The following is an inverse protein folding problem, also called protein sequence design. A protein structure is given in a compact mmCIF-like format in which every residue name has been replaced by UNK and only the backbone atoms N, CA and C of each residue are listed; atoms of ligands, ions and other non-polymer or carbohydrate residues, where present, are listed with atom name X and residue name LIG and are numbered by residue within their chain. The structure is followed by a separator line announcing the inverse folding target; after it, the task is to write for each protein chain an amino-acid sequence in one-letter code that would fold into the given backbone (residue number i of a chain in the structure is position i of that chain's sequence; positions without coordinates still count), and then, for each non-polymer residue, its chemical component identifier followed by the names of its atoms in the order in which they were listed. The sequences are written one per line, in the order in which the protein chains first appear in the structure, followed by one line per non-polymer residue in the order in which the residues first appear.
data_IF_133529473189
#
_entry.id   IF_133529473189
#
_cell.length_a   1.000
_cell.length_b   1.000
_cell.length_c   1.000
_cell.angle_alpha   90.00
_cell.angle_beta   90.00
_cell.angle_gamma   90.00
#
_symmetry.space_group_name_H-M   'P 1'
#
loop_
_entity.id
_entity.type
_entity.pdbx_description
1 polymer ?
#
# COMPACT_ATOMS: atom_id res chain seq x y z
N UNK A 1 -24.29 -0.56 -8.05
CA UNK A 1 -24.85 1.49 -8.36
C UNK A 1 -25.25 0.85 -8.90
N UNK A 2 -25.66 0.70 -10.52
CA UNK A 2 -26.74 0.45 -11.30
C UNK A 2 -27.57 -0.36 -10.92
N UNK A 3 -28.10 -1.41 -10.60
CA UNK A 3 -28.60 -2.39 -9.93
C UNK A 3 -29.66 -1.25 -8.82
N UNK A 4 -28.85 -0.52 -8.39
CA UNK A 4 -29.58 0.10 -7.08
C UNK A 4 -30.50 1.27 -7.33
N UNK A 5 -29.90 1.89 -8.71
CA UNK A 5 -30.73 2.71 -9.08
C UNK A 5 -31.71 2.20 -10.01
N UNK A 6 -31.86 1.00 -10.46
CA UNK A 6 -32.68 -0.04 -10.97
C UNK A 6 -34.08 -0.12 -10.05
N UNK A 7 -33.55 -0.84 -8.98
CA UNK A 7 -34.10 -0.90 -7.73
C UNK A 7 -35.28 0.34 -7.61
N UNK A 8 -34.76 1.64 -7.20
CA UNK A 8 -35.32 2.90 -6.88
C UNK A 8 -36.27 3.15 -7.89
N UNK A 9 -36.14 2.74 -9.10
CA UNK A 9 -37.03 3.24 -10.57
C UNK A 9 -37.94 2.30 -10.37
N UNK A 10 -37.78 0.80 -10.28
CA UNK A 10 -39.25 0.27 -9.77
C UNK A 10 -39.74 -0.01 -8.93
N UNK A 11 -39.24 0.72 -7.64
CA UNK A 11 -40.16 0.89 -6.32
C UNK A 11 -40.93 2.79 -6.41
N UNK A 12 -40.76 3.43 -7.33
CA UNK A 12 -41.15 4.51 -7.84
C UNK A 12 -40.60 5.59 -6.85
N UNK A 13 -39.28 5.40 -6.28
CA UNK A 13 -39.00 6.17 -5.18
C UNK A 13 -37.83 7.47 -6.09
N UNK A 14 -38.39 8.59 -5.96
CA UNK A 14 -37.62 9.59 -6.35
C UNK A 14 -36.22 10.34 -5.46
N UNK A 15 -35.36 9.96 -5.52
CA UNK A 15 -34.20 10.46 -4.41
C UNK A 15 -34.11 12.02 -4.91
N UNK A 16 -34.24 12.75 -3.46
CA UNK A 16 -34.20 14.40 -3.45
C UNK A 16 -32.69 14.83 -4.05
N UNK A 17 -32.08 14.10 -4.81
CA UNK A 17 -30.43 14.40 -5.56
C UNK A 17 -30.32 13.57 -6.35
N UNK A 18 -29.19 13.91 -7.11
CA UNK A 18 -29.04 13.45 -8.26
C UNK A 18 -28.25 11.72 -7.74
N UNK A 19 -28.06 10.71 -8.56
CA UNK A 19 -27.53 9.67 -8.08
C UNK A 19 -26.45 10.09 -9.45
N UNK A 20 -25.43 9.66 -9.41
CA UNK A 20 -24.14 9.48 -10.79
C UNK A 20 -23.87 7.79 -9.65
N UNK A 21 -23.55 7.05 -11.20
CA UNK A 21 -22.49 5.98 -11.15
C UNK A 21 -21.58 5.86 -11.55
N UNK A 22 -20.46 5.88 -10.80
CA UNK A 22 -18.96 5.95 -11.55
C UNK A 22 -18.56 4.22 -11.63
N UNK A 23 -17.92 4.53 -12.91
CA UNK A 23 -17.02 2.94 -13.37
C UNK A 23 -15.60 3.80 -12.79
N UNK A 24 -15.03 3.57 -12.21
CA UNK A 24 -13.82 3.91 -11.58
C UNK A 24 -12.46 2.58 -12.52
N UNK A 25 -11.92 3.34 -13.29
CA UNK A 25 -10.76 2.48 -14.01
C UNK A 25 -9.48 3.06 -12.72
N UNK A 26 -8.16 2.16 -13.02
CA UNK A 26 -7.26 2.13 -12.31
C UNK A 26 -6.68 2.41 -11.29
N UNK A 27 -7.99 1.61 -10.30
CA UNK A 27 -7.86 2.02 -8.70
C UNK A 27 -7.01 1.43 -7.91
N UNK A 28 -6.79 0.38 -8.53
CA UNK A 28 -5.10 0.06 -8.06
C UNK A 28 -3.68 0.01 -8.79
N UNK A 29 -2.70 -0.01 -7.79
CA UNK A 29 -1.76 0.58 -8.25
C UNK A 29 -0.47 -0.68 -9.28
N UNK A 30 -1.31 -1.99 -9.45
CA UNK A 30 -0.39 -2.53 -10.01
C UNK A 30 0.70 -2.28 -11.48
N UNK A 31 -0.06 -1.51 -12.09
CA UNK A 31 0.73 -1.35 -13.39
C UNK A 31 1.26 0.25 -13.66
N UNK A 32 1.39 0.77 -12.69
CA UNK A 32 1.63 2.54 -13.28
C UNK A 32 2.42 2.83 -11.93
N UNK A 33 2.25 2.17 -10.62
CA UNK A 33 2.78 2.67 -9.01
C UNK A 33 2.04 3.69 -8.75
N UNK A 34 1.18 3.75 -9.47
CA UNK A 34 0.18 5.19 -8.96
C UNK A 34 -1.28 4.76 -8.65
N UNK A 35 -1.88 4.65 -7.36
CA UNK A 35 -3.38 4.68 -7.10
C UNK A 35 -4.19 5.49 -7.46
N UNK A 36 -5.56 5.11 -7.98
CA UNK A 36 -6.87 5.65 -7.58
C UNK A 36 -6.25 6.49 -8.98
N UNK A 37 -5.98 6.09 -10.42
CA UNK A 37 -5.88 7.06 -11.51
C UNK A 37 -7.29 7.86 -11.56
N UNK A 38 -8.46 6.84 -12.12
CA UNK A 38 -9.81 7.11 -12.61
C UNK A 38 -10.40 8.00 -11.68
N UNK A 39 -10.52 7.76 -10.46
CA UNK A 39 -10.71 8.67 -9.18
C UNK A 39 -10.43 9.91 -8.71
N UNK A 40 -9.21 10.15 -8.93
CA UNK A 40 -8.21 11.34 -8.90
C UNK A 40 -8.32 12.09 -10.16
N UNK A 41 -8.42 11.43 -11.04
CA UNK A 41 -8.31 12.03 -12.47
C UNK A 41 -9.84 12.99 -12.60
N UNK A 42 -10.98 12.44 -11.99
CA UNK A 42 -12.07 12.75 -11.86
C UNK A 42 -12.23 14.18 -11.26
N UNK A 43 -11.78 14.23 -9.88
CA UNK A 43 -11.85 15.14 -8.58
C UNK A 43 -10.52 15.58 -8.90
N UNK A 44 -9.68 15.84 -10.08
CA UNK A 44 -8.71 16.78 -10.08
C UNK A 44 -7.66 16.75 -9.30
N UNK A 45 -7.39 15.67 -8.34
CA UNK A 45 -6.29 15.75 -7.45
C UNK A 45 -4.85 14.41 -8.06
N UNK A 46 -4.85 14.15 -8.76
CA UNK A 46 -3.99 13.51 -10.34
C UNK A 46 -2.88 14.54 -10.29
N UNK A 47 -1.82 14.26 -9.46
CA UNK A 47 -0.32 15.37 -10.50
C UNK A 47 -0.49 14.89 -11.30
N UNK A 48 -0.35 16.33 -12.03
CA UNK A 48 0.35 16.45 -13.38
C UNK A 48 1.25 15.62 -14.11
N UNK A 49 2.18 15.60 -13.23
CA UNK A 49 3.64 15.31 -13.24
C UNK A 49 3.34 13.78 -13.73
N UNK A 50 2.54 12.67 -13.27
CA UNK A 50 1.88 11.53 -13.23
C UNK A 50 1.78 11.22 -14.55
N UNK A 51 1.13 11.84 -15.26
CA UNK A 51 0.79 11.30 -16.69
C UNK A 51 2.74 10.86 -17.53
N UNK A 52 3.36 11.77 -17.01
CA UNK A 52 4.61 11.45 -18.16
C UNK A 52 5.54 10.74 -17.17
N UNK A 53 5.86 10.74 -15.68
CA UNK A 53 6.17 10.03 -14.84
C UNK A 53 6.07 8.47 -14.64
N UNK A 54 4.75 8.43 -14.34
CA UNK A 54 3.90 6.88 -14.51
C UNK A 54 4.63 5.95 -15.65
N UNK A 55 5.02 5.25 -15.53
CA UNK A 55 4.92 4.14 -16.84
C UNK A 55 4.82 2.53 -15.96
N UNK A 56 3.85 2.28 -17.38
CA UNK A 56 3.57 0.94 -16.98
C UNK A 56 4.33 -0.27 -16.93
N UNK A 57 4.33 -0.75 -16.35
CA UNK A 57 5.26 -2.03 -15.64
C UNK A 57 6.33 -2.97 -16.66
N UNK A 58 5.12 -3.12 -17.79
CA UNK A 58 5.30 -4.38 -18.46
C UNK A 58 5.70 -3.35 -19.87
N UNK A 59 5.66 -2.18 -19.99
CA UNK A 59 5.91 -1.93 -21.74
C UNK A 59 6.89 -0.49 -21.73
N UNK A 60 6.64 0.05 -20.29
CA UNK A 60 7.12 1.11 -19.92
C UNK A 60 7.06 2.62 -20.68
N UNK A 61 5.60 2.08 -21.05
CA UNK A 61 4.70 3.31 -21.54
C UNK A 61 4.35 4.12 -20.59
N UNK A 62 4.02 5.94 -20.67
CA UNK A 62 3.64 6.67 -20.02
C UNK A 62 2.22 6.52 -19.86
N UNK A 63 1.92 6.86 -18.46
CA UNK A 63 0.36 6.88 -18.37
C UNK A 63 -0.61 7.74 -19.33
N UNK A 64 0.00 8.89 -20.02
CA UNK A 64 -0.67 9.30 -20.81
C UNK A 64 -0.95 9.07 -22.64
N UNK A 65 0.12 7.91 -22.47
CA UNK A 65 -0.27 7.47 -23.73
C UNK A 65 -0.81 6.18 -23.78
N UNK A 66 -1.20 5.26 -22.57
CA UNK A 66 -2.14 4.35 -22.19
C UNK A 66 -3.70 5.32 -22.08
N UNK A 67 -3.92 6.54 -21.63
CA UNK A 67 -5.14 7.24 -21.58
C UNK A 67 -5.44 7.41 -22.82
N UNK A 68 -4.18 7.74 -23.71
CA UNK A 68 -4.88 8.62 -25.18
C UNK A 68 -5.33 7.23 -25.84
N UNK A 69 -4.58 5.99 -25.65
CA UNK A 69 -4.89 4.66 -26.16
C UNK A 69 -6.05 4.68 -25.90
N UNK A 70 -6.69 4.51 -24.96
CA UNK A 70 -8.44 4.49 -24.24
C UNK A 70 -8.92 4.98 -24.74
N UNK A 71 -9.03 6.17 -25.49
CA UNK A 71 -9.83 7.22 -25.83
C UNK A 71 -9.76 8.21 -24.72
N UNK A 72 -9.24 8.82 -24.20
CA UNK A 72 -8.95 9.43 -22.53
C UNK A 72 -8.27 10.82 -23.37
N UNK A 73 -8.31 11.97 -22.61
CA UNK A 73 -7.94 13.33 -22.77
C UNK A 73 -7.20 13.54 -21.50
N UNK A 74 -5.74 12.94 -21.79
CA UNK A 74 -5.13 13.20 -20.66
C UNK A 74 -4.57 14.96 -20.62
N UNK A 75 -4.83 15.81 -21.36
CA UNK A 75 -4.31 17.13 -21.68
C UNK A 75 -5.40 18.09 -20.60
N UNK A 76 -6.83 17.56 -20.71
CA UNK A 76 -7.41 18.10 -19.66
C UNK A 76 -7.13 18.18 -18.28
N UNK A 77 -6.57 17.00 -18.05
CA UNK A 77 -5.92 16.84 -16.90
C UNK A 77 -4.53 17.62 -16.23
N UNK A 78 -4.15 18.00 -17.40
CA UNK A 78 -2.57 18.86 -17.27
C UNK A 78 -2.99 19.95 -17.51
N UNK A 79 -4.21 20.43 -17.85
CA UNK A 79 -4.71 21.88 -17.87
C UNK A 79 -5.69 21.90 -16.59
N UNK A 80 -5.53 21.09 -15.66
CA UNK A 80 -6.02 21.35 -14.26
C UNK A 80 -7.30 21.18 -13.94
N UNK A 81 -8.55 20.54 -15.26
CA UNK A 81 -9.79 20.12 -15.56
C UNK A 81 -10.39 19.22 -14.74
N UNK A 82 -11.37 19.50 -13.58
CA UNK A 82 -11.87 19.10 -12.92
C UNK A 82 -13.27 18.60 -13.12
N UNK A 83 -13.18 17.40 -13.63
CA UNK A 83 -14.54 16.21 -14.28
C UNK A 83 -16.14 16.43 -13.06
N UNK A 84 -15.48 15.92 -11.64
CA UNK A 84 -16.32 16.01 -10.18
C UNK A 84 -15.61 16.89 -9.31
N UNK A 85 -16.50 18.04 -8.70
CA UNK A 85 -16.19 18.81 -7.88
C UNK A 85 -16.39 18.15 -6.70
N UNK A 86 -15.28 18.18 -5.82
CA UNK A 86 -15.46 17.85 -4.53
C UNK A 86 -16.83 18.37 -4.06
N UNK A 87 -16.93 19.34 -4.15
CA UNK A 87 -17.60 20.30 -3.82
C UNK A 87 -19.76 19.98 -3.75
N UNK A 88 -19.35 19.53 -5.18
CA UNK A 88 -20.94 19.08 -5.93
C UNK A 88 -21.65 18.35 -5.41
N UNK A 89 -20.53 16.81 -4.74
CA UNK A 89 -21.27 15.81 -3.70
C UNK A 89 -21.19 16.07 -2.69
N UNK A 90 -22.82 14.90 -2.04
CA UNK A 90 -23.77 15.12 -0.66
C UNK A 90 -22.48 14.14 -0.03
N UNK A 91 -22.38 12.53 -0.81
CA UNK A 91 -21.99 11.67 -0.39
C UNK A 91 -21.23 10.44 -1.33
N UNK A 92 -20.42 10.24 -0.90
CA UNK A 92 -19.44 8.66 -1.61
C UNK A 92 -20.39 7.90 -0.94
N UNK A 93 -20.60 6.64 -2.08
CA UNK A 93 -20.61 5.16 -1.59
C UNK A 93 -20.13 4.13 -2.32
N UNK A 94 -19.36 3.42 -1.53
CA UNK A 94 -18.35 2.10 -2.27
C UNK A 94 -19.02 1.09 -1.82
N UNK A 95 -19.36 0.11 -2.72
CA UNK A 95 -19.44 -1.39 -2.11
C UNK A 95 -17.89 -1.77 -2.34
N UNK A 96 -17.61 -2.76 -1.27
CA UNK A 96 -16.08 -3.63 -1.64
C UNK A 96 -15.97 -4.41 -0.81
N UNK A 97 -15.46 -5.37 -1.12
CA UNK A 97 -15.36 -7.25 -0.61
C UNK A 97 -14.38 -6.65 0.43
N UNK A 98 -14.62 -7.33 1.22
CA UNK A 98 -13.60 -7.29 2.96
C UNK A 98 -12.27 -7.29 2.52
N UNK A 99 -11.81 -8.41 1.64
CA UNK A 99 -10.63 -8.98 1.49
C UNK A 99 -9.82 -9.53 2.78
N UNK A 100 -10.65 -9.94 3.50
CA UNK A 100 -10.15 -11.07 4.47
C UNK A 100 -11.10 -11.75 5.15
N UNK A 101 -11.36 -12.49 6.49
CA UNK A 101 -12.06 -13.82 6.58
C UNK A 101 -13.21 -13.42 7.70
N UNK A 102 -13.17 -11.71 8.11
CA UNK A 102 -14.01 -11.93 9.46
C UNK A 102 -14.87 -11.77 9.65
N UNK A 103 -15.88 -10.99 8.09
CA UNK A 103 -17.57 -11.30 8.49
C UNK A 103 -17.90 -12.38 7.71
N UNK A 104 -16.90 -13.30 6.74
CA UNK A 104 -17.36 -14.37 6.18
C UNK A 104 -17.29 -15.32 7.41
N UNK A 105 -16.23 -15.30 8.21
CA UNK A 105 -16.48 -16.46 9.35
C UNK A 105 -17.67 -16.26 10.59
N UNK A 106 -17.40 -14.85 10.64
CA UNK A 106 -19.41 -14.26 11.43
C UNK A 106 -20.20 -14.05 10.95
N UNK A 107 -20.45 -14.51 9.73
CA UNK A 107 -21.31 -14.72 8.70
C UNK A 107 -22.61 -13.68 8.95
N UNK A 108 -21.76 -12.75 8.54
CA UNK A 108 -22.24 -11.30 8.52
C UNK A 108 -22.08 -10.62 7.16
N UNK A 109 -23.46 -10.77 6.05
CA UNK A 109 -23.27 -10.55 4.70
C UNK A 109 -22.92 -8.91 4.50
N UNK A 110 -23.52 -8.59 4.88
CA UNK A 110 -22.52 -7.32 5.13
C UNK A 110 -22.21 -5.82 6.52
N UNK A 111 -21.09 -5.29 6.80
CA UNK A 111 -20.88 -4.42 7.22
C UNK A 111 -20.88 -2.83 7.16
N UNK A 112 -20.32 -1.73 7.31
CA UNK A 112 -20.49 -0.57 7.55
C UNK A 112 -18.94 -0.19 7.90
N UNK A 113 -17.91 -0.10 7.40
CA UNK A 113 -16.80 0.55 7.72
C UNK A 113 -16.57 1.53 8.77
N UNK A 114 -16.03 1.31 9.55
CA UNK A 114 -15.63 2.49 10.90
C UNK A 114 -14.36 3.52 10.66
N UNK A 115 -13.44 2.97 9.60
CA UNK A 115 -12.51 3.74 9.32
C UNK A 115 -11.62 3.02 8.49
N UNK A 116 -10.62 3.89 7.68
CA UNK A 116 -9.70 3.65 6.76
C UNK A 116 -8.37 3.43 7.30
N UNK A 117 -7.74 1.83 7.66
CA UNK A 117 -6.20 2.49 8.62
C UNK A 117 -5.26 3.30 7.35
N UNK A 118 -4.80 3.96 8.15
CA UNK A 118 -3.84 4.86 7.76
C UNK A 118 -2.20 3.84 7.39
N UNK A 119 -1.46 4.77 6.69
CA UNK A 119 -0.10 3.71 7.03
C UNK A 119 1.35 4.27 6.69
N UNK A 120 2.27 3.68 7.03
CA UNK A 120 3.50 4.30 6.72
C UNK A 120 4.28 3.11 5.74
N UNK A 121 4.64 3.20 4.49
CA UNK A 121 5.08 2.02 3.68
C UNK A 121 6.75 2.69 3.43
N UNK A 122 7.69 1.75 3.77
CA UNK A 122 9.09 1.51 3.28
C UNK A 122 8.82 0.90 1.78
N UNK A 123 8.94 1.17 0.63
CA UNK A 123 8.65 0.38 -0.68
C UNK A 123 10.21 -0.11 -0.93
N UNK A 124 11.61 0.26 -0.36
CA UNK A 124 12.53 0.22 -0.80
C UNK A 124 13.69 0.22 0.18
N UNK A 125 13.23 -0.82 1.19
CA UNK A 125 14.75 -0.58 2.40
C UNK A 125 15.73 -1.27 2.26
N UNK A 126 17.08 -1.38 2.72
CA UNK A 126 17.73 -1.95 2.42
C UNK A 126 18.91 -1.72 3.87
N UNK A 127 19.07 -3.45 4.06
CA UNK A 127 19.77 -3.48 4.85
C UNK A 127 21.20 -3.99 4.60
N UNK A 128 22.56 -3.53 4.81
CA UNK A 128 23.68 -4.07 4.06
C UNK A 128 24.88 -4.29 5.81
N UNK A 129 25.24 -5.65 5.19
CA UNK A 129 26.11 -6.28 6.11
C UNK A 129 27.75 -6.43 5.26
N UNK A 130 28.18 -8.10 5.62
CA UNK A 130 29.32 -7.95 4.39
C UNK A 130 29.38 -9.60 4.44
N UNK A 131 29.72 -9.56 3.18
CA UNK A 131 29.63 -10.95 2.45
C UNK A 131 30.97 -11.73 2.77
N UNK A 132 30.74 -12.98 3.45
CA UNK A 132 31.55 -13.89 4.23
C UNK A 132 31.49 -15.62 3.82
N UNK A 133 32.29 -16.01 4.06
CA UNK A 133 31.99 -17.97 4.39
C UNK A 133 31.37 -18.45 4.91
N UNK A 134 30.32 -18.74 5.15
CA UNK A 134 29.43 -19.73 6.00
C UNK A 134 30.04 -20.51 7.19
N UNK A 135 31.41 -21.15 6.96
CA UNK A 135 31.72 -21.89 7.92
C UNK A 135 33.27 -21.67 8.84
N UNK A 136 33.58 -20.34 7.95
CA UNK A 136 34.55 -19.89 8.27
C UNK A 136 35.00 -18.54 9.26
N UNK A 137 33.52 -17.99 9.55
CA UNK A 137 33.12 -16.59 9.93
C UNK A 137 32.55 -16.83 11.54
N UNK A 138 33.26 -16.81 12.61
CA UNK A 138 32.75 -16.14 13.98
C UNK A 138 31.18 -15.98 14.06
N UNK A 139 30.23 -16.29 14.97
CA UNK A 139 29.19 -15.28 15.21
C UNK A 139 29.60 -13.98 15.28
N UNK A 140 30.59 -14.24 16.03
CA UNK A 140 30.70 -12.16 16.95
C UNK A 140 31.79 -11.49 15.49
N UNK A 141 32.28 -11.75 14.77
CA UNK A 141 32.26 -11.48 13.30
C UNK A 141 31.49 -11.15 12.27
N UNK A 142 30.30 -11.89 12.08
CA UNK A 142 29.72 -11.61 10.90
C UNK A 142 28.56 -10.31 11.10
N UNK A 143 29.03 -10.13 9.72
CA UNK A 143 27.95 -8.85 9.72
C UNK A 143 26.94 -9.41 8.45
N UNK A 144 25.78 -9.94 9.56
CA UNK A 144 24.95 -10.80 8.65
C UNK A 144 23.27 -10.03 8.21
N UNK A 145 23.54 -9.30 7.03
CA UNK A 145 22.28 -8.93 6.89
C UNK A 145 20.91 -9.30 7.00
N UNK A 146 20.62 -10.66 6.38
CA UNK A 146 19.89 -11.79 6.99
C UNK A 146 19.08 -11.53 7.91
N UNK A 147 20.10 -12.02 8.96
CA UNK A 147 19.79 -12.04 10.77
C UNK A 147 19.11 -10.88 11.25
N UNK A 148 20.13 -9.62 10.67
CA UNK A 148 20.05 -8.54 10.54
C UNK A 148 17.73 -8.02 10.94
N UNK A 149 18.44 -8.07 9.36
CA UNK A 149 16.52 -7.50 8.91
C UNK A 149 15.13 -8.63 9.51
N UNK A 150 16.08 -10.17 9.74
CA UNK A 150 15.11 -11.07 10.47
C UNK A 150 14.33 -10.53 11.96
N UNK A 151 15.69 -9.99 12.94
CA UNK A 151 15.52 -9.36 13.53
C UNK A 151 14.58 -8.13 13.99
N UNK A 152 14.45 -7.07 13.06
CA UNK A 152 13.87 -6.17 12.55
C UNK A 152 12.27 -6.80 12.53
N UNK A 153 12.04 -8.12 12.06
CA UNK A 153 10.77 -8.41 11.37
C UNK A 153 10.04 -9.03 12.64
N UNK A 154 10.87 -9.73 13.40
CA UNK A 154 11.01 -10.27 14.81
C UNK A 154 10.09 -9.67 15.78
N UNK A 155 11.00 -8.18 15.87
CA UNK A 155 10.47 -6.92 16.58
C UNK A 155 9.21 -6.74 16.34
N UNK A 156 8.94 -6.32 15.29
CA UNK A 156 7.35 -5.83 14.72
C UNK A 156 6.39 -7.05 15.07
N UNK A 157 6.76 -8.38 14.80
CA UNK A 157 5.35 -9.27 15.08
C UNK A 157 5.61 -9.34 16.66
N UNK A 158 6.26 -9.02 17.60
CA UNK A 158 6.25 -8.99 18.87
C UNK A 158 5.23 -8.00 19.05
N UNK A 159 6.00 -6.41 18.55
CA UNK A 159 4.82 -5.66 18.44
C UNK A 159 3.35 -5.74 18.12
N UNK A 160 3.03 -6.61 17.15
CA UNK A 160 1.57 -7.09 16.93
C UNK A 160 1.54 -7.79 17.72
N UNK A 161 1.40 -8.36 18.35
CA UNK A 161 1.25 -9.23 19.93
C UNK A 161 0.67 -8.65 20.79
N UNK A 162 1.75 -7.49 21.50
CA UNK A 162 1.41 -7.08 22.62
C UNK A 162 0.56 -5.95 21.92
N UNK A 163 0.06 -5.26 20.58
CA UNK A 163 -1.40 -4.82 20.28
C UNK A 163 -2.60 -5.72 20.41
N UNK A 164 -2.46 -6.81 19.67
CA UNK A 164 -3.38 -7.76 19.72
C UNK A 164 -3.66 -7.97 21.32
N UNK A 165 -3.14 -8.19 22.28
CA UNK A 165 -3.24 -8.60 23.76
C UNK A 165 -3.81 -6.89 24.39
N UNK A 166 -4.13 -6.02 24.19
CA UNK A 166 -4.43 -4.73 24.17
C UNK A 166 -5.36 -3.84 23.18
N UNK A 167 -5.80 -4.76 22.38
CA UNK A 167 -7.09 -4.40 21.32
C UNK A 167 -6.84 -3.00 20.91
N UNK A 168 -5.41 -2.89 20.65
CA UNK A 168 -5.02 -1.87 19.71
C UNK A 168 -4.60 -1.74 18.55
N UNK A 169 -5.11 -1.46 17.32
CA UNK A 169 -5.29 -1.65 16.18
C UNK A 169 -3.88 -1.38 15.15
N UNK A 170 -3.01 -2.35 14.65
CA UNK A 170 -1.66 -2.71 14.21
C UNK A 170 -1.90 -3.66 13.16
N UNK A 171 -1.11 -3.98 12.44
CA UNK A 171 -0.79 -4.52 11.57
C UNK A 171 0.62 -3.98 10.50
N UNK A 172 1.51 -5.27 10.34
CA UNK A 172 2.53 -4.98 9.26
C UNK A 172 2.53 -6.11 8.53
N UNK A 173 3.37 -6.04 7.38
CA UNK A 173 3.55 -6.38 5.88
C UNK A 173 5.19 -6.24 5.85
N UNK A 174 6.06 -7.27 5.40
CA UNK A 174 6.88 -7.11 4.55
C UNK A 174 6.51 -8.00 3.76
N UNK A 175 6.14 -7.19 2.22
CA UNK A 175 5.72 -7.65 0.58
C UNK A 175 6.82 -8.24 -0.03
N UNK A 176 8.26 -7.71 0.48
CA UNK A 176 9.45 -8.08 -0.63
C UNK A 176 10.39 -8.65 0.82
N UNK A 177 11.35 -9.57 0.77
CA UNK A 177 12.21 -9.77 1.52
C UNK A 177 13.31 -10.60 0.05
N UNK A 178 14.44 -9.89 -0.21
CA UNK A 178 15.36 -10.38 -0.82
C UNK A 178 16.71 -10.09 -1.05
N UNK A 179 17.31 -11.15 -0.64
CA UNK A 179 18.87 -11.58 -0.72
C UNK A 179 19.59 -10.63 -1.85
N UNK A 180 20.77 -9.90 -2.43
CA UNK A 180 21.32 -9.90 -3.25
C UNK A 180 21.33 -11.04 -4.45
N UNK A 181 20.79 -11.47 -5.81
CA UNK A 181 20.91 -12.46 -6.65
C UNK A 181 21.99 -12.64 -7.00
N UNK A 182 23.28 -11.68 -7.47
CA UNK A 182 23.96 -11.39 -8.11
C UNK A 182 25.31 -11.96 -6.98
N UNK A 183 25.25 -12.12 -6.16
CA UNK A 183 26.69 -12.70 -5.33
C UNK A 183 25.95 -12.98 -4.18
N UNK A 184 24.69 -13.84 -3.75
CA UNK A 184 24.28 -14.98 -2.98
C UNK A 184 24.34 -16.23 -2.82
N UNK A 185 25.00 -16.79 -2.33
CA UNK A 185 25.36 -18.67 -2.50
C UNK A 185 24.55 -18.98 -0.90
N UNK A 186 24.68 -20.73 -1.48
CA UNK A 186 24.33 -21.63 -0.12
C UNK A 186 25.43 -21.03 1.10
N UNK A 187 26.43 -21.25 0.77
CA UNK A 187 27.56 -21.44 1.42
C UNK A 187 28.06 -20.02 1.96
N UNK A 188 27.39 -18.62 1.49
CA UNK A 188 28.00 -17.25 2.23
C UNK A 188 26.84 -16.58 2.93
N UNK A 189 27.65 -16.15 3.85
CA UNK A 189 27.06 -15.09 4.42
C UNK A 189 26.28 -13.89 3.44
N UNK A 190 25.00 -13.17 3.69
CA UNK A 190 24.32 -12.56 3.35
C UNK A 190 25.23 -10.92 3.33
N UNK A 191 25.34 -10.08 2.41
CA UNK A 191 25.94 -8.57 2.89
C UNK A 191 24.86 -7.69 2.43
N UNK A 192 23.94 -8.32 1.77
CA UNK A 192 22.50 -7.33 1.37
C UNK A 192 21.48 -7.95 1.52
N UNK A 193 20.62 -7.54 2.12
CA UNK A 193 19.03 -7.41 1.87
C UNK A 193 18.13 -6.79 1.15
N UNK A 194 17.41 -6.64 0.68
CA UNK A 194 16.14 -5.17 -0.09
C UNK A 194 14.99 -5.86 0.25
N UNK A 195 14.38 -5.11 1.19
CA UNK A 195 12.86 -5.49 2.05
C UNK A 195 12.35 -4.43 2.00
N UNK A 196 10.87 -4.63 2.15
CA UNK A 196 9.70 -3.35 1.98
C UNK A 196 8.96 -3.75 3.19
N UNK A 197 8.27 -2.50 3.69
CA UNK A 197 7.38 -2.72 5.57
C UNK A 197 6.33 -1.44 4.82
N UNK A 198 5.48 -1.94 4.87
CA UNK A 198 3.99 -1.17 5.35
C UNK A 198 3.57 -1.45 6.70
N UNK A 199 3.14 -0.39 7.50
CA UNK A 199 2.50 -0.45 8.99
C UNK A 199 1.32 0.25 8.39
N UNK A 200 0.16 -0.36 9.25
CA UNK A 200 -0.97 0.03 9.19
C UNK A 200 -1.49 -0.24 10.69
N UNK A 201 -2.86 1.70 10.84
CA UNK A 201 -3.69 1.62 11.83
C UNK A 201 -4.37 2.65 12.00
N UNK A 202 -5.50 2.36 12.72
CA UNK A 202 -6.54 3.47 12.66
C UNK A 202 -6.37 4.72 13.41
N UNK A 203 -5.32 4.63 14.40
CA UNK A 203 -4.61 5.64 14.80
C UNK A 203 -3.15 6.35 14.15
N UNK A 204 -3.36 7.61 13.49
CA UNK A 204 -2.32 7.88 12.81
C UNK A 204 -1.21 8.26 13.55
N UNK A 205 -1.52 8.30 14.88
CA UNK A 205 -0.25 8.96 16.14
C UNK A 205 0.46 7.97 16.32
N UNK A 206 -0.17 6.70 16.27
CA UNK A 206 0.76 5.33 16.36
C UNK A 206 1.24 4.72 15.74
N UNK A 207 1.16 5.22 14.37
CA UNK A 207 1.54 4.86 13.35
C UNK A 207 3.21 5.40 12.97
N UNK A 208 2.79 6.79 12.93
CA UNK A 208 4.01 7.64 13.34
C UNK A 208 5.15 7.05 14.44
N UNK A 209 4.37 6.83 15.55
CA UNK A 209 5.48 6.31 16.63
C UNK A 209 6.04 5.01 16.38
N UNK A 210 5.20 4.41 15.27
CA UNK A 210 6.19 3.48 15.33
C UNK A 210 7.35 3.60 14.27
N UNK A 211 6.98 4.18 13.87
CA UNK A 211 8.89 5.20 12.42
C UNK A 211 9.76 5.10 13.81
N UNK A 212 9.14 5.84 14.54
CA UNK A 212 10.60 6.21 15.49
C UNK A 212 10.80 4.76 16.36
N UNK A 213 9.85 3.96 16.76
CA UNK A 213 10.08 2.50 17.39
C UNK A 213 11.19 1.26 16.53
N UNK A 214 10.64 1.37 14.78
CA UNK A 214 11.46 1.25 14.32
C UNK A 214 12.85 1.54 13.97
N UNK A 215 12.83 2.92 13.65
CA UNK A 215 14.46 3.43 14.26
C UNK A 215 15.11 2.89 15.23
N UNK A 216 14.86 2.99 16.53
CA UNK A 216 15.50 3.31 17.01
C UNK A 216 15.83 1.62 17.43
N UNK A 217 15.46 0.78 16.97
CA UNK A 217 15.03 -0.80 16.50
C UNK A 217 16.12 -1.11 15.74
N UNK A 218 16.83 -0.73 14.54
CA UNK A 218 17.46 -0.06 13.31
C UNK A 218 18.72 -0.11 13.83
N UNK A 219 18.59 1.41 15.37
CA UNK A 219 20.37 1.17 15.62
C UNK A 219 20.78 0.34 16.80
N UNK A 220 19.65 -0.36 17.54
CA UNK A 220 19.91 -0.72 18.41
C UNK A 220 20.55 -2.24 17.67
N UNK A 221 20.38 -3.08 16.37
CA UNK A 221 20.78 -4.25 16.11
C UNK A 221 21.60 -3.62 15.18
N UNK A 222 22.09 -2.15 14.69
CA UNK A 222 23.51 -1.97 13.73
C UNK A 222 24.51 -1.78 14.94
N UNK A 223 24.02 -1.24 16.30
CA UNK A 223 25.39 -1.31 16.83
C UNK A 223 25.98 -2.47 17.55
N UNK A 224 25.35 -3.44 17.69
CA UNK A 224 25.42 -5.18 18.46
C UNK A 224 25.87 -6.00 17.12
N UNK A 225 25.82 -5.55 16.05
CA UNK A 225 26.05 -6.88 14.68
C UNK A 225 27.02 -5.92 13.48
#
# INVERSE_FOLDING_TARGET
GLIACAGLIKAGIKPPRDIKVMGIRAEESAWFGVSYIGSRSALGTLPSNSLENAKRSDTGRTLSDHMRSAGCNPDRIRDGHVFLPPKSLESYIEVHIEQGPVLEEAEIPVAVVTGIRGNRRLPNATCNGEYSHCGGVPRSHRRDAVIATAELVSFLDCVWEECEATDKDFAFTVGKFFTDQEWHAMTKISGRVEFSLDMRSLDNNFVESMVDRVKKKVEEISERR
#
